data_IF_389486836499
#
_entry.id   IF_389486836499
#
_cell.length_a   1.000
_cell.length_b   1.000
_cell.length_c   1.000
_cell.angle_alpha   90.00
_cell.angle_beta   90.00
_cell.angle_gamma   90.00
#
_symmetry.space_group_name_H-M   'P 1'
#
loop_
_entity.id
_entity.type
_entity.pdbx_description
1 polymer ?
#
# COMPACT_ATOMS: atom_id res chain seq x y z
N UNK A 1 -1.39 -4.18 3.47
CA UNK A 1 -2.27 -5.24 2.98
C UNK A 1 -1.39 -6.94 4.08
N UNK A 2 -0.11 -7.04 3.94
CA UNK A 2 0.37 -7.83 4.77
C UNK A 2 0.48 -8.04 6.04
N UNK A 3 0.33 -6.58 6.85
CA UNK A 3 0.22 -6.94 8.31
C UNK A 3 -1.25 -6.23 8.89
N UNK A 4 -2.34 -6.39 7.59
CA UNK A 4 -3.68 -5.79 8.03
C UNK A 4 -4.86 -6.60 7.34
N UNK A 5 -5.39 -6.31 6.28
CA UNK A 5 -6.59 -6.66 5.46
C UNK A 5 -5.97 -8.70 5.35
N UNK A 6 -4.88 -8.99 5.22
CA UNK A 6 -4.21 -10.54 4.84
C UNK A 6 -3.66 -11.08 5.94
N UNK A 7 -3.50 -10.07 6.83
CA UNK A 7 -2.93 -10.52 8.33
C UNK A 7 -3.18 -11.73 8.95
N UNK A 8 -4.10 -12.60 8.61
CA UNK A 8 -4.20 -13.50 9.37
C UNK A 8 -4.11 -14.80 8.39
N UNK A 9 -3.60 -14.96 7.40
CA UNK A 9 -3.14 -15.43 6.15
C UNK A 9 -1.61 -15.78 6.85
N UNK A 10 -0.77 -17.50 6.76
CA UNK A 10 0.32 -17.92 6.50
C UNK A 10 1.16 -16.95 5.28
N UNK A 11 2.35 -17.01 6.58
CA UNK A 11 3.12 -15.85 5.18
C UNK A 11 3.98 -16.20 4.07
N UNK A 12 3.44 -17.63 4.19
CA UNK A 12 3.81 -18.16 2.59
C UNK A 12 3.23 -17.79 1.37
N UNK A 13 1.84 -18.22 2.01
CA UNK A 13 0.65 -17.84 1.05
C UNK A 13 0.40 -16.44 0.50
N UNK A 14 0.66 -15.34 1.69
CA UNK A 14 0.63 -13.68 1.39
C UNK A 14 2.14 -13.56 0.53
N UNK A 15 3.19 -13.91 0.61
CA UNK A 15 4.67 -13.78 -0.23
C UNK A 15 4.32 -14.24 -1.48
N UNK A 16 3.48 -15.78 -1.87
CA UNK A 16 3.15 -16.02 -3.33
C UNK A 16 2.09 -15.59 -3.74
N UNK A 17 1.16 -14.43 -3.03
CA UNK A 17 0.22 -13.71 -3.60
C UNK A 17 0.73 -12.51 -3.67
N UNK A 18 2.00 -12.21 -3.93
CA UNK A 18 2.71 -11.10 -4.14
C UNK A 18 2.16 -9.69 -2.88
N UNK A 19 1.77 -10.21 -1.76
CA UNK A 19 1.86 -9.31 -0.97
C UNK A 19 2.96 -9.78 0.03
N UNK A 20 4.21 -8.73 -0.40
CA UNK A 20 4.98 -9.01 0.44
C UNK A 20 5.52 -7.70 1.53
N UNK A 21 6.60 -7.79 2.34
CA UNK A 21 6.47 -7.10 3.31
C UNK A 21 6.66 -5.55 2.81
N UNK A 22 6.47 -4.41 3.00
CA UNK A 22 6.17 -3.16 2.56
C UNK A 22 5.19 -2.75 1.62
N UNK A 23 4.95 -4.11 0.39
CA UNK A 23 3.46 -3.62 -0.01
C UNK A 23 2.58 -2.32 0.50
N UNK A 24 2.21 -1.50 -0.39
CA UNK A 24 1.34 -0.39 0.14
C UNK A 24 0.18 -0.33 -0.87
N UNK A 25 -1.16 -0.78 -0.62
CA UNK A 25 -2.37 -0.39 -1.54
C UNK A 25 -2.87 0.65 -1.59
N UNK A 26 -3.13 1.11 -2.40
CA UNK A 26 -3.87 2.72 -2.69
C UNK A 26 -5.04 2.49 -3.12
N UNK A 27 -6.13 2.95 -3.06
CA UNK A 27 -7.20 2.83 -3.56
C UNK A 27 -7.25 4.86 -4.04
N UNK A 28 -7.41 5.30 -5.31
CA UNK A 28 -7.12 5.97 -5.36
C UNK A 28 -8.50 6.71 -5.71
N UNK A 29 -8.64 7.65 -4.70
CA UNK A 29 -10.03 8.68 -5.26
C UNK A 29 -10.43 9.31 -6.21
N UNK A 30 -11.57 10.56 -5.89
CA UNK A 30 -11.73 11.54 -7.01
C UNK A 30 -11.23 13.26 -6.80
N UNK A 31 -9.96 13.10 -6.17
CA UNK A 31 -9.65 14.06 -5.72
C UNK A 31 -9.15 14.81 -6.27
N UNK A 32 -8.31 15.92 -6.48
CA UNK A 32 -7.23 16.87 -7.51
C UNK A 32 -5.91 16.45 -7.59
N UNK A 33 -5.86 15.67 -8.82
CA UNK A 33 -4.34 14.80 -9.21
C UNK A 33 -3.01 15.47 -8.77
N UNK A 34 -2.99 17.13 -8.67
CA UNK A 34 -1.58 17.67 -7.81
C UNK A 34 -1.84 17.45 -6.54
N UNK A 35 -2.90 17.65 -5.88
CA UNK A 35 -2.82 17.24 -4.26
C UNK A 35 -2.74 15.96 -4.17
N UNK A 36 -3.12 14.85 -4.99
CA UNK A 36 -2.89 13.21 -5.07
C UNK A 36 -1.07 13.14 -4.62
N UNK A 37 -0.81 14.14 -5.89
CA UNK A 37 0.68 13.82 -6.41
C UNK A 37 1.67 14.43 -5.11
N UNK A 38 1.21 15.94 -4.55
CA UNK A 38 1.80 16.38 -3.82
C UNK A 38 1.79 15.73 -2.24
N UNK A 39 0.87 14.91 -2.17
CA UNK A 39 0.89 14.21 -0.57
C UNK A 39 1.43 13.00 -0.73
N UNK A 40 1.35 12.33 -1.67
CA UNK A 40 2.59 11.32 -1.68
C UNK A 40 3.89 11.65 -2.14
N UNK A 41 4.23 12.67 -2.44
CA UNK A 41 5.54 12.88 -2.94
C UNK A 41 6.25 13.72 -1.08
N UNK A 42 5.44 14.08 -0.43
CA UNK A 42 5.85 14.54 0.71
C UNK A 42 6.09 13.71 1.86
N UNK A 43 5.53 12.36 1.37
CA UNK A 43 5.18 11.09 2.52
C UNK A 43 6.46 10.15 1.67
N UNK A 44 6.95 10.27 1.03
CA UNK A 44 8.21 9.52 0.05
C UNK A 44 9.48 10.45 0.39
N UNK A 45 9.39 11.60 0.70
CA UNK A 45 10.69 12.61 1.28
C UNK A 45 11.02 12.05 2.96
N UNK A 46 12.10 11.86 3.16
CA UNK A 46 12.62 11.68 4.50
C UNK A 46 12.61 12.57 5.87
#
# INVERSE_FOLDING_TARGET
PFNSSHGAMPEDVRMEAGIVPGFVRMSIGIEDVEDLWDDIAQALED
#
